data_IF_755828256054
#
_entry.id   IF_755828256054
#
_cell.length_a   1.000
_cell.length_b   1.000
_cell.length_c   1.000
_cell.angle_alpha   90.00
_cell.angle_beta   90.00
_cell.angle_gamma   90.00
#
_symmetry.space_group_name_H-M   'P 1'
#
loop_
_entity.id
_entity.type
_entity.pdbx_description
1 polymer ?
#
# COMPACT_ATOMS: atom_id res chain seq x y z
N UNK A 1 36.39 9.54 -8.64
CA UNK A 1 34.81 10.21 -7.78
C UNK A 1 35.24 10.69 -6.85
N UNK A 2 34.23 11.68 -6.35
CA UNK A 2 34.29 11.80 -4.98
C UNK A 2 33.90 10.90 -3.88
N UNK A 3 34.19 10.47 -2.59
CA UNK A 3 33.91 9.80 -2.11
C UNK A 3 32.40 10.30 -1.27
N UNK A 4 31.54 8.93 -1.21
CA UNK A 4 29.96 10.05 -0.45
C UNK A 4 30.09 8.75 0.49
N UNK A 5 29.38 9.66 1.47
CA UNK A 5 29.83 9.04 2.92
C UNK A 5 28.23 9.15 3.81
N UNK A 6 27.92 8.49 4.21
CA UNK A 6 26.40 8.64 5.46
C UNK A 6 26.63 8.50 6.77
N UNK A 7 26.76 9.67 7.67
CA UNK A 7 26.66 9.96 9.00
C UNK A 7 25.55 9.60 10.07
N UNK A 8 25.81 8.90 10.99
CA UNK A 8 23.85 8.82 11.59
C UNK A 8 24.31 9.70 12.86
N UNK A 9 23.39 10.37 13.10
CA UNK A 9 22.87 11.23 14.25
C UNK A 9 21.52 10.53 14.64
N UNK A 10 21.09 9.43 14.80
CA UNK A 10 19.69 8.15 15.33
C UNK A 10 20.55 6.67 14.91
N UNK A 11 19.91 6.38 15.88
CA UNK A 11 20.20 4.67 15.75
C UNK A 11 19.97 3.79 14.34
N UNK A 12 20.77 3.32 14.60
CA UNK A 12 21.28 2.50 13.03
C UNK A 12 20.21 1.71 13.02
N UNK A 13 19.52 1.59 12.47
CA UNK A 13 17.94 0.39 12.66
C UNK A 13 17.87 -0.15 11.36
N UNK A 14 16.86 -1.35 11.63
CA UNK A 14 16.90 -2.10 10.15
C UNK A 14 16.01 -1.06 9.02
N UNK A 15 15.41 -0.34 9.16
CA UNK A 15 14.42 0.59 8.90
C UNK A 15 15.60 1.51 8.20
N UNK A 16 16.63 2.52 8.80
CA UNK A 16 17.73 2.97 8.38
C UNK A 16 18.40 2.38 7.57
N UNK A 17 18.54 1.40 7.87
CA UNK A 17 20.04 0.67 6.68
C UNK A 17 19.37 -0.46 5.45
N UNK A 18 17.67 -0.36 5.53
CA UNK A 18 16.80 0.01 4.01
C UNK A 18 17.29 0.80 3.53
N UNK A 19 16.55 1.83 4.01
CA UNK A 19 16.96 3.45 3.25
C UNK A 19 17.97 3.89 2.93
N UNK A 20 18.78 3.65 3.27
CA UNK A 20 19.91 4.04 2.70
C UNK A 20 20.80 3.20 1.47
N UNK A 21 20.20 1.48 1.73
CA UNK A 21 20.57 0.46 0.74
C UNK A 21 19.10 1.02 -0.48
N UNK A 22 17.83 1.56 -0.51
CA UNK A 22 16.94 2.24 -1.67
C UNK A 22 17.72 3.21 -2.03
N UNK A 23 18.51 4.26 -1.41
CA UNK A 23 19.15 5.34 -1.90
C UNK A 23 19.86 5.17 -2.75
N UNK A 24 21.24 3.93 -2.57
CA UNK A 24 22.14 3.73 -2.93
C UNK A 24 21.92 2.47 -4.04
N UNK A 25 20.49 1.76 -3.93
CA UNK A 25 20.08 1.71 -5.40
C UNK A 25 19.39 2.52 -6.52
N UNK A 26 19.28 3.62 -6.11
CA UNK A 26 18.25 4.46 -7.19
C UNK A 26 19.69 5.10 -7.79
N UNK A 27 20.73 5.89 -6.79
CA UNK A 27 21.90 6.51 -7.28
C UNK A 27 22.34 5.07 -8.73
N UNK A 28 22.44 3.87 -8.18
CA UNK A 28 23.38 2.75 -9.00
C UNK A 28 22.05 3.03 -10.61
N UNK A 29 20.90 2.93 -10.06
CA UNK A 29 20.19 2.88 -11.39
C UNK A 29 20.15 4.07 -12.31
N UNK A 30 21.05 5.34 -11.73
CA UNK A 30 21.27 6.50 -12.96
C UNK A 30 22.85 6.41 -12.53
N UNK A 31 23.63 5.35 -12.80
CA UNK A 31 24.88 4.68 -12.87
C UNK A 31 25.82 5.78 -11.79
N UNK A 32 25.38 6.36 -11.32
CA UNK A 32 26.25 7.30 -9.90
C UNK A 32 26.35 6.30 -8.57
N UNK A 33 27.65 6.73 -7.89
CA UNK A 33 28.57 6.60 -7.22
C UNK A 33 27.50 5.92 -6.17
N UNK A 34 27.74 5.15 -5.11
CA UNK A 34 26.85 4.95 -3.53
C UNK A 34 27.77 5.48 -2.79
N UNK A 35 26.69 5.60 -1.49
CA UNK A 35 26.95 5.89 0.09
C UNK A 35 27.86 5.43 0.84
N UNK A 36 29.06 5.09 0.98
CA UNK A 36 29.09 4.23 2.26
C UNK A 36 28.93 4.58 3.79
N UNK A 37 29.02 3.89 4.76
CA UNK A 37 29.34 4.31 6.23
C UNK A 37 30.74 4.92 6.23
N UNK A 38 30.77 6.40 6.87
CA UNK A 38 31.97 6.44 7.47
C UNK A 38 31.94 7.77 8.54
N UNK A 39 33.09 6.91 9.99
CA UNK A 39 32.59 7.98 11.15
C UNK A 39 33.87 8.30 10.96
N UNK A 40 35.05 9.03 9.66
CA UNK A 40 35.68 9.64 9.75
C UNK A 40 34.94 10.74 9.55
N UNK A 41 36.01 12.28 9.59
CA UNK A 41 35.63 13.76 9.23
C UNK A 41 36.61 14.13 8.81
N UNK A 42 37.06 12.83 7.34
CA UNK A 42 37.80 13.86 6.45
C UNK A 42 37.25 14.84 5.69
N UNK A 43 38.11 16.10 5.06
CA UNK A 43 37.90 16.69 4.34
C UNK A 43 37.97 16.83 2.92
N UNK A 44 36.72 16.77 2.44
CA UNK A 44 37.06 15.83 0.77
C UNK A 44 35.47 14.82 0.55
N UNK A 45 35.42 14.46 1.58
CA UNK A 45 34.03 13.43 0.97
C UNK A 45 32.25 14.32 1.14
N UNK A 46 32.18 14.26 0.04
CA UNK A 46 30.17 14.37 0.07
C UNK A 46 29.66 13.81 1.16
N UNK A 47 28.96 14.31 2.37
CA UNK A 47 28.40 14.03 3.57
C UNK A 47 27.25 13.84 3.22
N UNK A 48 26.76 12.89 3.85
CA UNK A 48 25.11 12.82 4.13
C UNK A 48 24.59 12.62 5.77
N UNK A 49 24.15 13.30 5.76
CA UNK A 49 24.00 13.34 7.81
C UNK A 49 22.37 13.40 7.85
N UNK A 50 21.81 12.04 8.11
CA UNK A 50 20.80 11.73 8.35
C UNK A 50 20.31 12.24 10.26
N UNK A 51 19.33 12.21 10.88
CA UNK A 51 19.19 12.17 12.54
C UNK A 51 17.60 12.87 12.23
N UNK A 52 17.10 12.29 13.98
CA UNK A 52 15.74 12.55 14.02
C UNK A 52 15.75 13.20 15.24
N UNK A 53 14.89 14.56 14.74
CA UNK A 53 14.39 15.05 15.49
C UNK A 53 12.79 14.88 16.51
N UNK A 54 12.70 14.49 17.86
CA UNK A 54 11.17 14.69 18.15
C UNK A 54 10.91 15.45 18.23
N UNK A 55 11.02 16.76 18.09
CA UNK A 55 10.39 18.19 18.06
C UNK A 55 9.28 18.19 16.92
N UNK A 56 9.47 17.35 15.61
CA UNK A 56 9.04 17.78 14.34
C UNK A 56 8.25 16.85 14.65
N UNK A 57 6.91 16.45 13.60
CA UNK A 57 5.68 15.90 13.13
C UNK A 57 6.46 14.62 13.09
N UNK A 58 5.48 13.46 13.01
CA UNK A 58 5.58 11.95 12.81
C UNK A 58 6.19 12.01 11.54
N UNK A 59 5.63 12.50 10.23
CA UNK A 59 6.19 12.51 8.64
C UNK A 59 6.77 13.61 7.98
N UNK A 60 7.10 14.86 9.40
CA UNK A 60 7.81 15.83 9.02
C UNK A 60 9.50 16.01 8.49
N UNK A 61 9.85 16.46 7.90
CA UNK A 61 11.38 16.06 7.85
C UNK A 61 11.82 17.65 6.92
N UNK A 62 13.52 17.99 7.48
CA UNK A 62 14.41 19.00 7.27
C UNK A 62 15.22 18.74 6.17
N UNK A 63 15.74 19.48 5.36
CA UNK A 63 16.98 19.29 4.50
C UNK A 63 17.47 20.62 5.14
N UNK A 64 19.32 20.65 5.34
CA UNK A 64 19.93 21.73 6.15
C UNK A 64 21.27 21.55 4.92
N UNK A 65 22.30 22.67 4.73
CA UNK A 65 23.18 22.52 4.39
C UNK A 65 23.97 22.56 5.60
N UNK A 66 25.24 21.57 5.60
CA UNK A 66 25.97 21.30 6.69
C UNK A 66 27.25 22.78 6.46
N UNK A 67 28.17 23.58 7.13
CA UNK A 67 29.09 23.97 7.11
C UNK A 67 30.51 23.77 6.32
N UNK A 68 30.40 22.03 6.32
CA UNK A 68 31.64 21.34 5.21
C UNK A 68 30.61 21.39 3.95
N UNK A 69 29.59 21.90 3.56
CA UNK A 69 29.16 22.14 2.14
C UNK A 69 28.46 20.40 1.78
N UNK A 70 28.29 19.23 2.80
CA UNK A 70 27.33 18.13 2.73
C UNK A 70 26.02 18.95 3.27
N UNK A 71 24.72 17.67 3.17
CA UNK A 71 23.73 17.55 3.50
C UNK A 71 23.35 16.72 4.79
N UNK A 72 22.49 17.86 5.73
CA UNK A 72 21.79 17.13 6.61
C UNK A 72 20.28 17.09 6.29
N UNK A 73 19.85 15.73 6.42
CA UNK A 73 18.08 15.20 6.34
C UNK A 73 17.82 14.68 8.00
N UNK A 74 16.72 15.46 8.60
CA UNK A 74 16.33 15.34 9.96
C UNK A 74 14.63 15.03 9.72
N UNK A 75 14.69 13.71 10.38
CA UNK A 75 13.06 13.47 10.08
C UNK A 75 12.53 13.66 12.15
N UNK A 76 11.10 13.22 12.05
CA UNK A 76 10.42 13.26 13.07
C UNK A 76 9.97 11.62 13.55
N UNK A 77 10.30 11.09 12.36
CA UNK A 77 10.72 9.26 12.46
C UNK A 77 11.31 8.71 11.41
N UNK A 78 11.92 7.80 11.14
CA UNK A 78 12.90 7.04 9.93
C UNK A 78 12.08 7.08 9.13
N UNK A 79 10.83 6.85 8.85
CA UNK A 79 9.76 6.79 7.40
C UNK A 79 9.81 8.47 7.37
N UNK A 80 9.77 9.30 8.28
CA UNK A 80 10.17 10.86 7.52
C UNK A 80 11.67 11.29 6.80
N UNK A 81 12.46 10.68 7.54
CA UNK A 81 13.88 10.55 6.85
C UNK A 81 14.17 9.70 5.64
N UNK A 82 13.15 8.82 5.56
CA UNK A 82 12.88 8.41 4.05
C UNK A 82 12.37 9.25 2.93
N UNK A 83 11.67 9.79 3.06
CA UNK A 83 10.58 10.93 2.63
C UNK A 83 11.70 12.27 2.30
N UNK A 84 12.48 12.38 3.58
CA UNK A 84 13.39 13.70 3.08
C UNK A 84 14.46 13.15 2.61
N UNK A 85 15.11 11.44 2.06
CA UNK A 85 16.12 11.16 1.28
C UNK A 85 15.25 10.93 -0.32
N UNK A 86 14.00 11.17 -0.21
CA UNK A 86 13.22 11.38 -1.70
C UNK A 86 13.00 12.27 -2.11
N UNK A 87 13.19 13.50 -1.10
CA UNK A 87 12.99 14.92 -1.32
C UNK A 87 14.17 14.99 -2.60
N UNK A 88 15.62 14.53 -1.37
CA UNK A 88 16.74 14.73 -2.06
C UNK A 88 16.80 14.85 -3.41
N UNK A 89 16.71 13.08 -3.44
CA UNK A 89 16.77 12.33 -4.79
C UNK A 89 15.99 13.04 -6.25
N UNK A 90 14.56 13.65 -5.68
CA UNK A 90 13.83 14.43 -6.80
C UNK A 90 14.48 15.57 -7.27
N UNK A 91 15.30 16.55 -5.91
CA UNK A 91 15.66 17.78 -6.57
C UNK A 91 17.27 17.81 -6.73
N UNK A 92 18.04 16.39 -6.82
CA UNK A 92 18.92 16.22 -6.87
C UNK A 92 19.52 16.86 -8.88
N UNK A 93 20.46 16.82 -9.38
CA UNK A 93 21.16 16.55 -10.35
C UNK A 93 21.52 15.50 -10.81
N UNK A 94 21.71 14.79 -11.94
CA UNK A 94 22.58 13.41 -12.59
C UNK A 94 22.85 13.78 -13.37
N UNK A 95 24.44 13.24 -13.75
CA UNK A 95 25.39 13.14 -15.24
C UNK A 95 26.72 13.09 -14.89
N UNK A 96 26.98 11.91 -16.39
CA UNK A 96 28.58 11.66 -16.36
C UNK A 96 28.63 10.83 -15.32
N UNK A 97 27.80 10.08 -14.32
CA UNK A 97 28.24 9.21 -13.15
C UNK A 97 28.16 9.95 -12.04
N UNK A 98 27.96 11.42 -11.95
CA UNK A 98 27.82 12.05 -10.50
C UNK A 98 26.43 12.01 -9.83
N UNK A 99 26.56 12.10 -8.84
CA UNK A 99 25.17 13.21 -8.29
C UNK A 99 25.40 14.50 -7.57
N UNK A 100 24.80 15.30 -7.48
CA UNK A 100 24.89 16.49 -6.81
C UNK A 100 23.56 17.15 -6.44
N UNK A 101 24.07 17.20 -4.85
CA UNK A 101 22.59 18.00 -3.59
C UNK A 101 22.03 18.67 -5.10
N UNK A 102 20.34 18.59 -4.95
CA UNK A 102 19.84 20.18 -4.99
C UNK A 102 19.93 21.42 -4.27
N UNK A 103 19.36 22.41 -4.87
CA UNK A 103 19.24 23.78 -3.49
C UNK A 103 18.45 23.64 -3.06
N UNK A 104 17.36 22.94 -2.88
CA UNK A 104 16.03 22.79 -1.98
C UNK A 104 16.92 22.57 -0.37
N UNK A 105 16.25 23.65 0.44
CA UNK A 105 16.58 23.74 1.82
C UNK A 105 14.94 24.08 2.53
N UNK A 106 14.92 23.53 3.64
CA UNK A 106 13.92 24.18 4.47
C UNK A 106 13.05 22.59 5.39
N UNK A 107 11.21 23.30 5.50
CA UNK A 107 11.05 21.99 6.40
C UNK A 107 9.78 21.35 5.08
N UNK A 108 9.04 20.01 5.74
CA UNK A 108 8.20 19.70 4.75
C UNK A 108 7.67 18.64 5.49
N UNK A 109 6.07 18.55 5.29
CA UNK A 109 5.20 17.59 6.12
C UNK A 109 4.16 17.00 5.08
N UNK A 110 3.62 15.98 5.11
CA UNK A 110 2.55 15.53 4.42
C UNK A 110 1.17 16.33 4.67
N UNK A 111 0.45 17.35 4.04
CA UNK A 111 -0.77 17.66 4.35
C UNK A 111 -1.94 16.87 4.74
N UNK A 112 -1.82 15.78 4.09
CA UNK A 112 -2.58 14.50 4.07
C UNK A 112 -2.33 13.67 4.96
N UNK A 113 -3.14 12.74 5.68
CA UNK A 113 -2.41 11.75 6.85
C UNK A 113 -2.78 10.61 6.15
N UNK A 114 -3.30 10.07 4.89
CA UNK A 114 -3.47 8.94 4.26
C UNK A 114 -3.09 9.00 2.95
N UNK A 115 -2.44 8.81 2.74
CA UNK A 115 -1.60 8.30 1.12
C UNK A 115 -1.43 6.90 0.78
N UNK A 116 -2.95 6.58 0.06
CA UNK A 116 -2.58 5.26 -0.24
C UNK A 116 -2.50 5.11 -1.57
N UNK A 117 -1.95 3.48 -2.03
CA UNK A 117 -1.78 3.38 -3.62
C UNK A 117 -2.99 1.78 -3.71
N UNK A 118 -3.17 1.75 -5.14
CA UNK A 118 -3.65 1.07 -5.23
C UNK A 118 -3.27 0.24 -5.86
N UNK A 119 -2.62 -1.27 -5.43
CA UNK A 119 -2.80 -2.23 -6.97
C UNK A 119 -3.60 -2.81 -7.27
N UNK A 120 -4.36 -2.69 -8.34
CA UNK A 120 -5.06 -4.06 -9.05
C UNK A 120 -4.64 -5.17 -9.02
N UNK A 121 -4.60 -6.07 -8.18
CA UNK A 121 -3.55 -7.09 -8.15
C UNK A 121 -4.28 -8.64 -8.67
N UNK A 122 -4.90 -8.23 -9.64
CA UNK A 122 -6.45 -9.30 -10.72
C UNK A 122 -5.86 -9.19 -11.71
N UNK A 123 -7.04 -9.89 -12.45
CA UNK A 123 -6.68 -10.13 -14.14
C UNK A 123 -5.32 -10.35 -15.34
N UNK A 124 -4.32 -11.16 -14.16
CA UNK A 124 -2.92 -10.98 -14.99
C UNK A 124 -2.42 -9.82 -15.26
N UNK A 125 -2.63 -8.69 -14.69
CA UNK A 125 -2.28 -7.15 -14.82
C UNK A 125 -0.82 -7.19 -14.42
N UNK A 126 0.12 -6.11 -14.12
CA UNK A 126 1.96 -5.98 -13.88
C UNK A 126 1.62 -6.74 -12.57
N UNK A 127 0.54 -5.72 -11.70
CA UNK A 127 0.50 -6.05 -9.87
C UNK A 127 0.53 -7.98 -9.64
N UNK A 128 -0.35 -8.36 -10.61
CA UNK A 128 -0.85 -9.55 -10.30
C UNK A 128 0.85 -10.26 -10.82
N UNK A 129 1.83 -10.13 -11.76
CA UNK A 129 2.18 -11.32 -12.56
C UNK A 129 3.83 -10.30 -12.46
N UNK A 130 4.44 -9.43 -12.54
CA UNK A 130 5.29 -9.01 -12.69
C UNK A 130 6.39 -9.21 -11.83
N UNK A 131 7.83 -9.65 -12.15
CA UNK A 131 8.72 -10.06 -10.87
C UNK A 131 8.60 -9.61 -9.84
N UNK A 132 9.06 -9.99 -8.69
CA UNK A 132 8.91 -9.49 -7.51
C UNK A 132 9.86 -8.46 -7.34
N UNK A 133 10.96 -8.72 -7.87
CA UNK A 133 11.91 -7.52 -7.74
C UNK A 133 11.23 -6.07 -8.18
N UNK A 134 10.74 -6.32 -9.54
CA UNK A 134 10.22 -4.67 -9.82
C UNK A 134 9.50 -4.43 -9.01
N UNK A 135 8.44 -5.07 -8.61
CA UNK A 135 7.06 -4.69 -7.65
C UNK A 135 7.76 -4.42 -6.57
N UNK A 136 8.64 -5.02 -5.91
CA UNK A 136 9.55 -4.03 -4.64
C UNK A 136 10.24 -2.82 -4.77
N UNK A 137 11.09 -3.10 -6.18
CA UNK A 137 11.09 -1.33 -6.56
C UNK A 137 10.32 -0.63 -6.75
N UNK A 138 8.98 -0.74 -7.49
CA UNK A 138 7.77 -0.25 -7.14
C UNK A 138 7.30 1.10 -6.19
N UNK A 139 7.17 -0.41 -4.99
CA UNK A 139 6.87 -0.21 -3.52
C UNK A 139 7.59 0.92 -2.84
N UNK A 140 9.27 0.91 -2.93
CA UNK A 140 10.25 1.33 -2.52
C UNK A 140 9.94 2.90 -3.03
N UNK A 141 9.71 3.06 -4.37
CA UNK A 141 9.68 4.44 -5.44
C UNK A 141 8.51 5.20 -4.38
N UNK A 142 7.35 4.38 -4.57
CA UNK A 142 6.17 5.62 -3.88
C UNK A 142 6.12 5.64 -2.17
N UNK A 143 7.16 4.84 -1.23
CA UNK A 143 7.32 5.64 0.16
C UNK A 143 8.55 6.67 -0.01
N UNK A 144 9.57 6.72 -0.95
CA UNK A 144 10.37 7.88 -1.58
C UNK A 144 9.33 8.81 -1.86
N UNK A 145 8.31 8.66 -2.66
CA UNK A 145 7.28 9.86 -3.03
C UNK A 145 6.18 10.64 -1.91
N UNK A 146 6.69 9.46 -0.29
CA UNK A 146 5.82 9.88 0.70
C UNK A 146 4.10 9.09 1.03
N UNK A 147 4.13 8.19 0.09
CA UNK A 147 3.12 7.07 0.06
C UNK A 147 3.25 6.34 1.16
N UNK A 148 1.94 5.82 2.23
CA UNK A 148 2.16 5.54 3.73
C UNK A 148 1.16 4.07 4.10
N UNK A 149 0.39 4.21 2.63
CA UNK A 149 -0.63 2.81 2.86
C UNK A 149 -0.24 2.21 1.17
N UNK A 150 -0.45 0.88 1.69
CA UNK A 150 -0.99 0.15 -0.61
C UNK A 150 -2.14 -0.56 0.11
N UNK A 151 -3.01 -0.85 -0.50
CA UNK A 151 -4.16 -1.37 -0.86
C UNK A 151 -3.81 -2.79 -2.15
N UNK A 152 -4.21 -3.95 -1.81
CA UNK A 152 -4.43 -5.00 -3.15
C UNK A 152 -5.58 -5.64 -2.76
N UNK A 153 -6.35 -6.15 -3.83
CA UNK A 153 -7.46 -6.97 -3.91
C UNK A 153 -7.28 -8.50 -3.70
N UNK A 154 -7.46 -9.14 -3.05
CA UNK A 154 -7.75 -10.74 -2.66
C UNK A 154 -8.84 -10.76 -3.57
N UNK A 155 -8.45 -10.80 -4.74
CA UNK A 155 -10.10 -11.18 -5.79
C UNK A 155 -10.33 -12.91 -5.85
N UNK A 156 -11.48 -13.21 -5.92
CA UNK A 156 -11.67 -14.28 -5.34
C UNK A 156 -12.33 -15.32 -6.62
N UNK A 157 -12.79 -14.21 -7.90
CA UNK A 157 -13.67 -14.26 -8.99
C UNK A 157 -13.44 -15.62 -9.74
N UNK A 158 -11.75 -16.15 -10.02
CA UNK A 158 -11.21 -16.86 -11.21
C UNK A 158 -10.98 -18.48 -9.68
N UNK A 159 -11.31 -18.05 -8.40
CA UNK A 159 -11.04 -19.50 -7.52
C UNK A 159 -11.84 -20.52 -7.46
N UNK A 160 -12.34 -21.85 -7.18
CA UNK A 160 -13.10 -22.42 -6.71
C UNK A 160 -12.95 -22.06 -5.01
N UNK A 161 -12.50 -22.33 -5.10
CA UNK A 161 -12.39 -21.75 -2.88
C UNK A 161 -11.11 -21.14 -2.07
N UNK A 162 -10.90 -21.19 -1.15
CA UNK A 162 -10.26 -20.71 -0.56
C UNK A 162 -8.70 -22.01 -0.49
N UNK A 163 -9.46 -22.97 -0.18
CA UNK A 163 -8.06 -23.95 -0.49
C UNK A 163 -7.56 -24.84 -2.17
N UNK A 164 -8.01 -23.67 -2.98
CA UNK A 164 -7.44 -23.84 -4.44
C UNK A 164 -5.80 -22.96 -4.45
N UNK A 165 -5.13 -24.14 -4.45
CA UNK A 165 -3.56 -23.90 -4.84
C UNK A 165 -3.15 -22.55 -5.74
N UNK A 166 -4.05 -22.27 -6.43
CA UNK A 166 -3.70 -21.07 -6.94
C UNK A 166 -4.21 -19.95 -6.49
N UNK A 167 -5.04 -19.72 -5.57
CA UNK A 167 -5.68 -18.63 -4.54
C UNK A 167 -4.57 -18.56 -3.20
N UNK A 168 -4.02 -19.70 -3.21
CA UNK A 168 -3.45 -19.86 -1.82
C UNK A 168 -2.05 -19.46 -2.35
N UNK A 169 -1.37 -19.74 -3.29
CA UNK A 169 -0.19 -18.93 -4.16
C UNK A 169 -0.25 -17.55 -4.10
N UNK A 170 -1.36 -16.88 -5.24
CA UNK A 170 -1.50 -15.62 -4.92
C UNK A 170 -1.84 -15.01 -3.71
N UNK A 171 -2.75 -15.19 -3.07
CA UNK A 171 -2.23 -14.89 -1.09
C UNK A 171 -1.29 -14.96 -0.67
N UNK A 172 0.24 -15.68 -1.12
CA UNK A 172 0.91 -15.92 -0.67
C UNK A 172 2.00 -14.81 -1.36
N UNK A 173 1.90 -14.36 -2.19
CA UNK A 173 2.61 -13.30 -3.34
C UNK A 173 2.06 -11.75 -2.97
N UNK A 174 0.84 -11.95 -2.32
CA UNK A 174 0.01 -10.23 -1.96
C UNK A 174 0.80 -10.33 -0.44
N UNK A 175 0.92 -11.28 0.70
CA UNK A 175 1.58 -11.29 1.56
C UNK A 175 3.32 -10.94 1.85
N UNK A 176 3.62 -11.32 0.57
CA UNK A 176 5.11 -11.11 0.65
C UNK A 176 5.15 -9.50 0.03
N UNK A 177 4.25 -8.93 -0.81
CA UNK A 177 4.57 -7.56 -1.37
C UNK A 177 4.24 -6.79 -0.01
N UNK A 178 3.05 -7.00 0.79
CA UNK A 178 3.15 -6.62 2.08
C UNK A 178 3.77 -6.35 3.11
N UNK A 179 4.33 -7.63 3.35
CA UNK A 179 5.80 -7.72 4.13
C UNK A 179 7.24 -6.82 3.43
N UNK A 180 7.39 -6.79 2.19
CA UNK A 180 8.41 -5.87 1.61
C UNK A 180 7.83 -4.14 1.84
N UNK A 181 6.44 -3.87 1.72
CA UNK A 181 5.94 -2.55 2.26
C UNK A 181 6.30 -2.15 3.60
N UNK A 182 5.85 -3.32 4.40
CA UNK A 182 5.44 -2.75 6.00
C UNK A 182 7.14 -2.59 6.00
N UNK A 183 8.28 -3.32 5.36
CA UNK A 183 9.93 -2.84 5.43
C UNK A 183 10.39 -1.03 5.32
N UNK A 184 9.26 -0.65 4.17
CA UNK A 184 9.40 0.96 3.55
C UNK A 184 8.38 1.73 4.74
N UNK A 185 7.63 1.05 5.66
CA UNK A 185 6.71 1.71 6.44
C UNK A 185 5.73 2.23 5.74
N UNK A 186 4.77 0.98 4.60
CA UNK A 186 3.48 1.24 4.15
C UNK A 186 2.40 0.45 4.78
N UNK A 187 1.49 1.29 5.26
CA UNK A 187 0.49 -0.17 5.98
C UNK A 187 -0.44 -0.70 5.05
N UNK A 188 -0.42 -1.74 5.30
CA UNK A 188 -1.49 -3.02 4.28
C UNK A 188 -2.39 -2.49 4.47
N UNK A 189 -3.19 -2.56 3.26
CA UNK A 189 -4.79 -2.19 3.08
C UNK A 189 -5.91 -3.19 2.05
N UNK A 190 -6.22 -4.31 3.07
CA UNK A 190 -7.00 -5.44 1.70
C UNK A 190 -8.53 -5.04 1.25
N UNK A 191 -8.02 -4.77 0.10
CA UNK A 191 -9.53 -4.10 -0.83
C UNK A 191 -9.55 -5.61 -0.89
N UNK A 192 -11.16 -5.75 -0.88
CA UNK A 192 -12.76 -7.26 -1.11
C UNK A 192 -13.49 -6.03 -1.96
N UNK A 193 -14.54 -7.23 -2.51
CA UNK A 193 -15.96 -6.84 -2.78
C UNK A 193 -16.58 -6.88 -1.61
N UNK A 194 -17.77 -6.40 -1.22
CA UNK A 194 -18.67 -6.46 -0.42
C UNK A 194 -19.59 -8.07 -0.39
N UNK A 195 -19.46 -8.04 -1.41
CA UNK A 195 -20.41 -9.39 -1.37
C UNK A 195 -19.65 -10.82 -2.93
N UNK A 196 -18.65 -10.66 -1.96
CA UNK A 196 -17.25 -11.25 -3.33
C UNK A 196 -17.73 -12.92 -2.93
N UNK A 197 -17.43 -13.08 -4.28
CA UNK A 197 -17.45 -14.73 -3.58
C UNK A 197 -16.67 -15.72 -4.94
N UNK A 198 -16.56 -17.13 -4.59
CA UNK A 198 -15.58 -17.82 -5.62
C UNK A 198 -16.35 -18.24 -7.03
N UNK A 199 -15.86 -18.25 -7.70
CA UNK A 199 -16.30 -19.42 -8.93
C UNK A 199 -17.51 -20.34 -8.98
N UNK A 200 -17.20 -20.99 -7.83
CA UNK A 200 -18.09 -21.95 -7.91
C UNK A 200 -19.36 -21.68 -6.88
N UNK A 201 -19.79 -20.40 -6.51
CA UNK A 201 -20.93 -19.52 -5.69
C UNK A 201 -22.04 -20.57 -6.68
N UNK A 202 -22.90 -20.84 -5.20
CA UNK A 202 -23.88 -21.43 -5.98
C UNK A 202 -24.80 -21.11 -6.91
N UNK A 203 -25.62 -21.61 -7.88
CA UNK A 203 -26.88 -20.33 -8.50
C UNK A 203 -27.67 -20.06 -7.72
N UNK A 204 -28.44 -20.76 -6.77
CA UNK A 204 -29.71 -19.95 -6.03
C UNK A 204 -29.01 -18.79 -4.98
N UNK A 205 -27.95 -18.55 -4.62
CA UNK A 205 -27.15 -17.32 -3.57
C UNK A 205 -26.49 -16.39 -4.72
N UNK A 206 -27.07 -16.86 -6.03
CA UNK A 206 -25.53 -15.64 -7.11
C UNK A 206 -26.98 -13.94 -6.85
N UNK A 207 -25.84 -13.00 -6.87
CA UNK A 207 -26.94 -11.94 -7.23
C UNK A 207 -27.28 -11.46 -8.43
N UNK A 208 -28.01 -10.81 -8.71
CA UNK A 208 -28.59 -10.09 -10.05
C UNK A 208 -27.93 -8.91 -10.14
N UNK A 209 -27.23 -8.94 -11.48
CA UNK A 209 -26.55 -8.21 -12.23
C UNK A 209 -27.52 -6.50 -11.50
N UNK A 210 -26.41 -5.36 -11.79
CA UNK A 210 -27.05 -4.22 -11.38
C UNK A 210 -27.08 -3.40 -12.50
N UNK A 211 -27.04 -3.67 -13.97
CA UNK A 211 -26.19 -3.13 -15.11
C UNK A 211 -24.48 -2.22 -15.03
N UNK A 212 -23.98 -2.89 -14.27
CA UNK A 212 -22.58 -2.59 -13.92
C UNK A 212 -21.28 -3.93 -14.58
N UNK A 213 -20.22 -3.94 -14.56
CA UNK A 213 -19.87 -5.12 -14.76
C UNK A 213 -19.72 -6.01 -13.79
N UNK A 214 -19.76 -7.03 -13.88
CA UNK A 214 -21.01 -8.15 -13.26
C UNK A 214 -19.72 -9.80 -13.50
N UNK A 215 -19.35 -10.63 -12.25
CA UNK A 215 -18.68 -12.23 -12.83
C UNK A 215 -19.58 -13.31 -13.00
N UNK A 216 -20.98 -12.81 -11.92
CA UNK A 216 -21.70 -14.04 -12.26
C UNK A 216 -21.57 -15.01 -10.90
N UNK A 217 -20.48 -14.45 -9.94
CA UNK A 217 -20.06 -15.46 -9.02
C UNK A 217 -20.43 -14.21 -7.63
N UNK A 218 -20.70 -13.41 -7.82
CA UNK A 218 -21.26 -12.70 -6.74
C UNK A 218 -22.52 -12.79 -5.67
N UNK A 219 -22.36 -12.66 -4.60
CA UNK A 219 -23.43 -13.56 -3.84
C UNK A 219 -24.71 -12.40 -2.85
N UNK A 220 -26.06 -12.36 -3.46
CA UNK A 220 -26.96 -12.32 -2.94
C UNK A 220 -27.20 -11.94 -1.66
N UNK A 221 -27.33 -11.31 -0.79
CA UNK A 221 -26.71 -11.06 0.86
C UNK A 221 -28.18 -11.14 1.49
N UNK A 222 -29.05 -11.11 0.19
CA UNK A 222 -30.87 -10.94 0.71
C UNK A 222 -31.47 -12.25 0.08
N UNK A 223 -30.34 -13.60 -0.14
CA UNK A 223 -30.80 -14.70 0.14
C UNK A 223 -30.65 -15.24 1.29
N UNK A 224 -31.39 -16.52 1.10
CA UNK A 224 -31.89 -17.11 2.65
C UNK A 224 -30.30 -18.05 3.40
N UNK A 225 -28.88 -18.04 2.85
CA UNK A 225 -27.59 -18.70 2.99
C UNK A 225 -26.97 -17.45 2.32
N UNK A 226 -27.43 -16.00 1.97
CA UNK A 226 -25.90 -15.11 0.85
C UNK A 226 -25.43 -14.43 1.99
N UNK A 227 -25.69 -14.13 3.06
CA UNK A 227 -25.06 -13.61 3.87
C UNK A 227 -24.01 -13.52 4.26
N UNK A 228 -24.42 -15.19 5.01
CA UNK A 228 -23.99 -16.12 5.84
C UNK A 228 -22.12 -16.51 4.68
N UNK A 229 -22.94 -17.08 3.52
CA UNK A 229 -22.04 -17.21 2.41
C UNK A 229 -20.32 -15.88 2.41
N UNK A 230 -21.65 -15.22 2.38
CA UNK A 230 -20.50 -13.54 2.11
C UNK A 230 -19.65 -13.56 3.54
N UNK A 231 -20.22 -13.60 4.77
CA UNK A 231 -19.18 -13.70 6.01
C UNK A 231 -17.85 -14.98 5.87
N UNK A 232 -18.59 -16.11 5.16
CA UNK A 232 -17.59 -17.15 5.47
C UNK A 232 -16.70 -16.94 4.31
N UNK A 233 -16.89 -16.75 3.34
CA UNK A 233 -15.69 -15.86 2.09
C UNK A 233 -14.72 -14.75 3.17
N UNK A 234 -15.22 -14.06 3.42
CA UNK A 234 -14.54 -12.64 4.25
C UNK A 234 -14.07 -13.44 5.28
N UNK A 235 -14.11 -14.12 6.09
CA UNK A 235 -13.77 -15.18 7.38
C UNK A 235 -12.36 -15.49 6.54
N UNK A 236 -12.33 -16.94 5.84
CA UNK A 236 -11.43 -17.37 5.40
C UNK A 236 -10.16 -16.67 4.58
N UNK A 237 -10.84 -15.39 3.84
CA UNK A 237 -9.34 -14.11 3.51
C UNK A 237 -9.04 -13.95 4.82
N UNK A 238 -9.91 -13.43 5.80
CA UNK A 238 -9.19 -12.64 7.08
C UNK A 238 -8.17 -13.97 7.87
N UNK A 239 -8.61 -15.31 7.78
CA UNK A 239 -7.16 -16.01 8.09
C UNK A 239 -6.16 -16.35 7.69
N UNK A 240 -6.40 -15.94 6.60
CA UNK A 240 -5.06 -16.50 5.37
C UNK A 240 -4.18 -15.10 5.82
N UNK A 241 -4.64 -13.67 5.79
CA UNK A 241 -4.14 -12.56 6.24
C UNK A 241 -3.74 -12.47 7.56
N UNK A 242 -4.24 -12.96 8.55
CA UNK A 242 -4.09 -13.11 10.31
C UNK A 242 -2.64 -12.55 10.67
N UNK A 243 -1.63 -13.88 9.83
CA UNK A 243 -0.55 -13.02 9.92
C UNK A 243 0.15 -11.42 10.29
N UNK A 244 -0.69 -10.87 9.44
CA UNK A 244 -0.02 -9.72 8.69
C UNK A 244 -0.34 -8.62 9.57
N UNK A 245 -0.07 -7.49 9.93
CA UNK A 245 -0.38 -6.04 10.72
C UNK A 245 -1.97 -5.27 9.99
N UNK A 246 -2.84 -5.70 9.79
CA UNK A 246 -3.81 -4.92 8.38
C UNK A 246 -4.33 -3.80 9.02
N UNK A 247 -3.67 -2.71 8.46
CA UNK A 247 -4.35 -1.32 9.07
C UNK A 247 -5.59 -0.92 8.54
N UNK A 248 -6.14 -1.38 7.21
CA UNK A 248 -7.57 -1.07 6.90
C UNK A 248 -7.98 -2.43 5.90
N UNK A 249 -9.50 -2.08 6.08
CA UNK A 249 -10.47 -3.24 4.94
C UNK A 249 -10.84 -2.16 3.93
N UNK A 250 -11.08 -2.28 3.02
CA UNK A 250 -11.32 -1.34 2.02
C UNK A 250 -12.59 -2.19 1.04
N UNK A 251 -13.57 -1.86 1.30
CA UNK A 251 -15.03 -2.28 1.17
C UNK A 251 -15.76 -1.59 0.21
N UNK A 252 -15.41 -2.25 -1.63
CA UNK A 252 -15.89 -1.64 -2.56
C UNK A 252 -17.20 -2.20 -2.79
N UNK A 253 -18.11 -0.74 -3.44
CA UNK A 253 -19.43 -0.91 -4.06
C UNK A 253 -19.94 -1.81 -5.39
N UNK A 254 -18.91 -1.42 -5.86
CA UNK A 254 -19.23 -1.53 -7.82
C UNK A 254 -17.92 -2.39 -8.96
N UNK A 255 -17.50 -2.07 -9.39
CA UNK A 255 -16.69 -2.91 -10.25
C UNK A 255 -17.38 -4.34 -10.42
N UNK A 256 -16.91 -5.09 -10.26
CA UNK A 256 -17.64 -6.51 -9.89
C UNK A 256 -19.12 -6.55 -9.17
N UNK A 257 -18.57 -6.21 -7.81
CA UNK A 257 -19.75 -5.87 -6.82
C UNK A 257 -20.81 -5.55 -7.21
N UNK A 258 -21.72 -6.34 -6.43
CA UNK A 258 -23.37 -5.50 -6.70
C UNK A 258 -24.22 -6.78 -6.53
N UNK A 259 -25.54 -6.16 -5.88
CA UNK A 259 -26.65 -6.92 -6.09
C UNK A 259 -27.97 -6.12 -7.03
N UNK A 260 -28.79 -6.20 -8.02
CA UNK A 260 -29.63 -5.53 -8.35
C UNK A 260 -31.14 -6.42 -7.86
N UNK A 261 -31.25 -7.10 -7.13
CA UNK A 261 -32.65 -7.04 -6.40
C UNK A 261 -33.16 -6.28 -5.31
N UNK A 262 -34.79 -6.64 -5.28
CA UNK A 262 -35.55 -5.34 -4.92
C UNK A 262 -35.11 -5.07 -3.30
N UNK A 263 -34.50 -5.86 -2.83
CA UNK A 263 -34.28 -5.84 -1.80
C UNK A 263 -32.67 -5.40 -1.40
N UNK A 264 -31.87 -5.36 -2.41
CA UNK A 264 -30.56 -4.91 -2.41
C UNK A 264 -30.37 -3.77 -2.87
N UNK A 265 -30.97 -3.43 -4.16
CA UNK A 265 -31.08 -2.15 -5.13
C UNK A 265 -31.61 -0.71 -3.98
N UNK A 266 -31.35 0.46 -4.21
CA UNK A 266 -29.63 0.70 -5.07
C UNK A 266 -28.28 0.05 -4.27
N UNK A 267 -27.53 -0.50 -4.91
CA UNK A 267 -26.63 -1.78 -4.13
C UNK A 267 -26.02 -0.42 -3.01
N UNK A 268 -25.17 0.19 -3.59
CA UNK A 268 -23.95 1.53 -2.56
C UNK A 268 -24.98 1.70 -1.89
N UNK A 269 -25.93 2.02 -1.25
CA UNK A 269 -26.23 2.90 -0.49
C UNK A 269 -27.83 2.57 0.53
N UNK A 270 -27.98 0.74 0.43
CA UNK A 270 -28.79 0.02 0.93
C UNK A 270 -27.92 -1.72 1.02
N UNK A 271 -27.83 -2.48 0.76
CA UNK A 271 -27.76 -3.46 0.25
C UNK A 271 -26.10 -4.09 0.45
N UNK A 272 -25.20 -3.19 -0.10
CA UNK A 272 -23.64 -2.96 0.63
C UNK A 272 -24.13 -2.42 1.61
N UNK A 273 -24.58 -1.24 2.16
CA UNK A 273 -24.78 -0.22 3.29
C UNK A 273 -24.51 -1.74 4.79
N UNK A 274 -25.63 -2.32 4.12
CA UNK A 274 -26.33 -3.28 5.26
C UNK A 274 -25.16 -4.43 5.48
N UNK A 275 -24.96 -5.01 4.10
CA UNK A 275 -23.65 -5.94 4.74
C UNK A 275 -22.44 -5.63 4.96
N UNK A 276 -22.10 -4.52 4.23
CA UNK A 276 -20.94 -4.11 4.97
C UNK A 276 -20.67 -4.09 6.38
N UNK A 277 -21.87 -3.72 7.20
CA UNK A 277 -21.57 -3.58 8.76
C UNK A 277 -21.21 -4.82 9.34
N UNK A 278 -22.03 -5.72 8.34
CA UNK A 278 -21.59 -6.97 9.06
C UNK A 278 -20.32 -7.34 9.15
N UNK A 279 -20.05 -7.14 7.30
CA UNK A 279 -18.72 -7.26 7.26
C UNK A 279 -17.59 -6.61 8.35
N UNK A 280 -17.62 -5.87 8.31
CA UNK A 280 -17.00 -4.37 9.53
C UNK A 280 -16.48 -5.41 10.76
N UNK A 281 -18.10 -5.99 11.44
CA UNK A 281 -17.90 -6.68 12.36
C UNK A 281 -17.20 -7.69 12.61
N UNK A 282 -17.02 -8.72 11.42
CA UNK A 282 -16.22 -9.60 11.13
C UNK A 282 -15.02 -9.56 11.25
N UNK A 283 -14.52 -8.52 9.95
CA UNK A 283 -12.95 -7.71 10.29
C UNK A 283 -12.53 -7.46 11.46
N UNK A 284 -13.03 -6.65 12.59
CA UNK A 284 -12.96 -6.21 13.81
C UNK A 284 -12.72 -7.23 14.94
N UNK A 285 -12.75 -8.62 14.84
CA UNK A 285 -12.40 -9.96 15.36
C UNK A 285 -11.47 -10.31 15.16
N UNK A 286 -10.67 -10.20 13.96
CA UNK A 286 -9.32 -10.21 13.01
C UNK A 286 -8.21 -9.25 14.10
N UNK A 287 -8.95 -7.80 13.70
CA UNK A 287 -7.86 -6.84 13.43
C UNK A 287 -9.23 -5.64 14.22
N UNK A 288 -8.72 -5.45 15.81
CA UNK A 288 -9.96 -4.67 16.88
C UNK A 288 -9.45 -3.40 16.31
N UNK A 289 -8.53 -2.93 16.20
CA UNK A 289 -7.93 -1.21 15.95
C UNK A 289 -8.31 -0.89 14.12
N UNK A 290 -8.33 -2.05 13.84
CA UNK A 290 -7.99 -1.87 12.32
C UNK A 290 -9.40 -1.02 11.82
N UNK A 291 -9.07 -0.16 10.67
CA UNK A 291 -10.07 0.80 9.86
C UNK A 291 -11.07 0.12 8.56
N UNK A 292 -12.27 0.87 8.50
CA UNK A 292 -12.96 0.07 7.64
C UNK A 292 -12.92 1.33 6.65
N UNK A 293 -12.75 1.64 5.38
CA UNK A 293 -12.42 2.39 3.91
C UNK A 293 -13.81 1.94 3.46
N UNK A 294 -14.36 2.52 3.55
CA UNK A 294 -15.86 2.61 2.87
C UNK A 294 -16.11 3.26 1.20
N UNK A 295 -16.29 2.36 0.00
CA UNK A 295 -16.43 3.23 -1.01
C UNK A 295 -17.66 3.60 -1.21
N UNK A 296 -17.88 4.97 -1.59
CA UNK A 296 -18.57 5.87 -1.75
C UNK A 296 -18.87 6.02 -3.43
N UNK A 297 -17.99 4.95 -4.18
CA UNK A 297 -18.16 5.22 -5.89
C UNK A 297 -19.72 4.55 -6.25
N UNK A 298 -20.19 5.41 -6.88
CA UNK A 298 -21.54 5.13 -7.47
C UNK A 298 -23.15 5.22 -6.28
N UNK A 299 -22.56 5.41 -4.99
CA UNK A 299 -22.92 5.26 -4.08
C UNK A 299 -25.02 4.66 -4.36
N UNK A 300 -25.51 6.07 -5.02
CA UNK A 300 -26.63 6.05 -4.67
C UNK A 300 -26.98 5.37 -6.33
N UNK A 301 -26.07 5.10 -7.11
CA UNK A 301 -26.59 4.19 -8.75
C UNK A 301 -27.67 3.55 -8.47
N UNK A 302 -28.47 4.19 -9.59
CA UNK A 302 -29.84 3.53 -10.15
C UNK A 302 -29.76 2.75 -11.12
N UNK A 303 -28.75 2.39 -11.91
CA UNK A 303 -28.80 2.27 -13.31
C UNK A 303 -28.52 3.60 -14.51
N UNK A 304 -28.04 3.13 -15.38
CA UNK A 304 -27.86 4.45 -16.56
C UNK A 304 -29.89 4.11 -16.91
N UNK A 305 -30.11 5.77 -17.20
CA UNK A 305 -30.96 6.35 -17.71
C UNK A 305 -30.83 6.20 -19.43
N UNK A 306 -31.52 4.87 -19.78
CA UNK A 306 -31.66 5.08 -21.70
C UNK A 306 -32.40 6.38 -22.44
#
# INVERSE_FOLDING_TARGET
MERQIVKLKCPKTVFITKAISILNLRLADRGCGQFGFSDSTDSGEMVLLLGINEYFGGEEYSLETLASGGLKITGGTETAILYGIGKMLRTASYGNGCFKYGTWRGRSAPKKSFRAMYFATHFYNFYHIAPMEEIIKYVEDLALLGYNALMMWADKHHYENAEDPDYINFCERLKSIYKAAALVGLKPILGVLCNEGFSTTPEALRARPTGRSFYGCEICPASDDGMDLILENHEKTLKIFSELDIYAYSVWSYDQGGCGCEKCYPWGSNGMYKSAGKVAGLFHKYFPEGKIIYSTWLFDYRGEKE
#
